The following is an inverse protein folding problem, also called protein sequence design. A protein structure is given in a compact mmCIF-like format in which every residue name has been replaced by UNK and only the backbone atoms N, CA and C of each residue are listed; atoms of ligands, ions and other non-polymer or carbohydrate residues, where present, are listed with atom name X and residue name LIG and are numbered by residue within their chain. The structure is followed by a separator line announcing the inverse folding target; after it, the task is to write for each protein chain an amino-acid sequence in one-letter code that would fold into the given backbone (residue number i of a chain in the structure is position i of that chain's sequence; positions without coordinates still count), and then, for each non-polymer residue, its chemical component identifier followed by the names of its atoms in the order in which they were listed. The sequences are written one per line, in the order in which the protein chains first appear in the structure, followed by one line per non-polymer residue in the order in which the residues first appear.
data_IF_237780856662
#
_entry.id   IF_237780856662
#
_cell.length_a   1.000
_cell.length_b   1.000
_cell.length_c   1.000
_cell.angle_alpha   90.00
_cell.angle_beta   90.00
_cell.angle_gamma   90.00
#
_symmetry.space_group_name_H-M   'P 1'
#
loop_
_entity.id
_entity.type
_entity.pdbx_description
1 polymer ?
#
# COMPACT_ATOMS: atom_id res chain seq x y z
N UNK A 1 -39.03 -47.58 -17.61
CA UNK A 1 -37.89 -46.22 -18.62
C UNK A 1 -37.17 -45.51 -17.56
N UNK A 2 -36.23 -45.98 -17.25
CA UNK A 2 -35.57 -45.27 -16.38
C UNK A 2 -34.67 -43.58 -15.99
N UNK A 3 -35.08 -43.12 -15.29
CA UNK A 3 -34.88 -41.94 -15.07
C UNK A 3 -33.67 -41.04 -15.25
N UNK A 4 -33.29 -40.24 -16.18
CA UNK A 4 -31.43 -39.81 -16.71
C UNK A 4 -31.07 -39.07 -15.36
N UNK A 5 -29.81 -39.35 -14.77
CA UNK A 5 -29.14 -38.48 -13.75
C UNK A 5 -29.06 -37.20 -13.80
N UNK A 6 -29.41 -36.86 -12.91
CA UNK A 6 -29.51 -35.42 -12.77
C UNK A 6 -27.82 -34.88 -13.06
N UNK A 7 -27.05 -34.29 -14.01
CA UNK A 7 -26.10 -33.71 -14.11
C UNK A 7 -25.73 -32.80 -12.49
N UNK A 8 -24.63 -32.77 -11.77
CA UNK A 8 -23.96 -31.75 -10.75
C UNK A 8 -23.90 -30.86 -11.79
N UNK A 9 -24.35 -29.44 -11.53
CA UNK A 9 -23.78 -28.72 -11.61
C UNK A 9 -22.58 -28.17 -11.14
N UNK A 10 -21.31 -28.26 -11.72
CA UNK A 10 -19.82 -27.86 -11.08
C UNK A 10 -20.19 -26.23 -11.02
N UNK A 11 -20.18 -26.08 -9.42
CA UNK A 11 -20.41 -24.68 -8.80
C UNK A 11 -18.51 -24.41 -9.28
N UNK A 12 -18.14 -23.07 -10.09
CA UNK A 12 -17.13 -23.03 -10.20
C UNK A 12 -16.46 -22.33 -8.76
N UNK A 13 -15.34 -22.84 -8.34
CA UNK A 13 -14.81 -22.29 -7.11
C UNK A 13 -15.19 -20.65 -7.38
N UNK A 14 -15.61 -20.15 -6.26
CA UNK A 14 -15.63 -19.11 -6.06
C UNK A 14 -13.99 -17.92 -5.96
N UNK A 15 -13.90 -17.16 -7.12
CA UNK A 15 -12.54 -16.55 -6.54
C UNK A 15 -12.10 -16.11 -5.44
N UNK A 16 -12.45 -16.94 -4.04
CA UNK A 16 -12.27 -16.26 -2.78
C UNK A 16 -10.64 -15.38 -2.67
N UNK A 17 -11.23 -14.32 -2.06
CA UNK A 17 -9.86 -13.31 -2.37
C UNK A 17 -8.62 -14.63 -1.03
N UNK A 18 -7.63 -14.32 -1.83
CA UNK A 18 -6.72 -14.78 -0.42
C UNK A 18 -5.91 -13.25 -0.31
N UNK A 19 -6.00 -12.98 0.79
CA UNK A 19 -5.16 -11.91 1.33
C UNK A 19 -3.69 -12.49 1.49
N UNK A 20 -3.29 -13.39 1.41
CA UNK A 20 -2.24 -13.67 1.31
C UNK A 20 -1.62 -14.36 -0.08
N UNK A 21 -0.88 -13.21 -1.26
CA UNK A 21 -0.98 -13.08 -1.99
C UNK A 21 0.91 -13.10 -2.51
N UNK A 22 1.50 -12.92 -0.90
CA UNK A 22 3.02 -13.15 -0.75
C UNK A 22 2.97 -13.82 0.74
N UNK A 23 3.44 -15.02 0.50
CA UNK A 23 4.20 -15.59 1.98
C UNK A 23 5.71 -15.06 1.13
N UNK A 24 6.15 -14.26 1.88
CA UNK A 24 7.25 -14.21 2.12
C UNK A 24 8.20 -14.97 2.75
N UNK A 25 8.10 -16.89 2.06
CA UNK A 25 8.65 -17.66 2.56
C UNK A 25 9.97 -17.73 3.60
N UNK A 26 9.83 -18.59 4.44
CA UNK A 26 11.14 -18.69 5.87
C UNK A 26 12.41 -18.34 5.14
N UNK A 27 12.70 -18.48 3.67
CA UNK A 27 13.99 -18.42 2.98
C UNK A 27 14.62 -17.58 3.15
N UNK A 28 14.00 -15.43 3.34
CA UNK A 28 13.99 -14.59 3.07
C UNK A 28 14.49 -14.06 5.03
N UNK A 29 15.98 -14.20 5.01
CA UNK A 29 16.69 -13.91 6.08
C UNK A 29 16.73 -11.93 6.36
N UNK A 30 15.54 -11.75 6.20
CA UNK A 30 15.34 -10.33 6.55
C UNK A 30 15.52 -9.64 8.06
N UNK A 31 16.12 -9.13 8.54
CA UNK A 31 16.36 -8.16 9.99
C UNK A 31 15.66 -7.28 10.93
N UNK A 32 14.69 -6.65 9.27
CA UNK A 32 14.25 -5.53 9.15
C UNK A 32 14.16 -4.48 7.91
N UNK A 33 13.01 -3.64 8.44
CA UNK A 33 13.54 -2.82 7.17
C UNK A 33 12.68 -1.46 7.44
N UNK A 34 12.25 -1.12 6.11
CA UNK A 34 11.61 0.72 6.14
C UNK A 34 10.18 0.48 5.28
N UNK A 35 9.31 0.93 6.40
CA UNK A 35 7.61 1.32 5.75
C UNK A 35 7.48 2.91 5.22
N UNK A 36 7.09 3.10 4.01
CA UNK A 36 6.36 4.46 3.84
C UNK A 36 5.39 4.46 2.62
N UNK A 37 4.58 4.88 2.94
CA UNK A 37 3.10 5.10 1.65
C UNK A 37 2.76 6.56 1.94
N UNK A 38 1.75 6.29 1.06
CA UNK A 38 1.34 7.74 0.23
C UNK A 38 2.15 8.85 -0.07
N UNK A 39 3.26 8.64 -0.60
CA UNK A 39 3.65 9.67 -1.44
C UNK A 39 3.57 10.32 -2.55
N UNK A 40 2.56 9.56 -3.72
CA UNK A 40 1.40 10.52 -3.96
C UNK A 40 2.30 10.98 -5.18
N UNK A 41 3.50 10.24 -5.60
CA UNK A 41 4.44 11.23 -6.49
C UNK A 41 4.02 10.88 -8.17
N UNK A 42 4.56 12.10 -8.63
CA UNK A 42 4.03 12.15 -10.35
C UNK A 42 2.60 13.20 -10.47
N UNK A 43 2.48 13.51 -9.28
CA UNK A 43 1.17 14.70 -9.04
C UNK A 43 2.14 16.00 -8.66
N UNK A 44 1.61 17.46 -8.58
CA UNK A 44 1.82 18.94 -8.55
C UNK A 44 1.84 18.65 -7.05
N UNK A 45 1.23 18.00 -5.86
CA UNK A 45 0.41 17.66 -4.53
C UNK A 45 1.59 17.36 -3.80
N UNK A 46 2.87 16.38 -4.50
CA UNK A 46 4.07 15.67 -4.08
C UNK A 46 5.16 16.68 -3.17
N UNK A 47 5.74 16.13 -2.68
CA UNK A 47 7.21 16.46 -2.03
C UNK A 47 7.87 16.12 -1.97
N UNK A 48 7.83 15.53 -3.13
CA UNK A 48 9.26 13.76 -4.22
C UNK A 48 10.28 14.25 -3.10
N UNK A 49 10.79 15.58 -3.36
CA UNK A 49 12.41 15.42 -2.84
C UNK A 49 12.88 14.95 -1.28
N UNK A 50 11.68 15.25 0.14
CA UNK A 50 11.75 15.00 1.03
C UNK A 50 11.47 13.11 1.41
N UNK A 51 10.34 13.02 0.04
CA UNK A 51 10.07 11.17 0.75
C UNK A 51 11.16 10.61 0.40
N UNK A 52 11.84 11.09 -1.47
CA UNK A 52 13.33 10.06 -2.10
C UNK A 52 13.91 9.83 -0.69
N UNK A 53 14.80 11.87 -0.07
CA UNK A 53 15.62 11.37 0.59
C UNK A 53 15.74 10.67 1.84
N UNK A 54 14.69 10.52 2.26
CA UNK A 54 14.48 9.50 3.49
C UNK A 54 14.18 8.22 3.17
N UNK A 55 14.12 7.87 1.77
CA UNK A 55 14.55 6.98 1.59
C UNK A 55 15.84 6.31 0.85
N UNK A 56 16.69 7.30 0.76
CA UNK A 56 17.74 7.08 0.71
C UNK A 56 19.08 7.13 1.75
N UNK A 57 18.46 7.61 2.90
CA UNK A 57 18.73 7.82 4.01
C UNK A 57 19.70 6.39 5.15
N UNK A 58 18.41 5.58 4.49
CA UNK A 58 18.30 4.19 4.76
C UNK A 58 19.01 3.10 4.16
N UNK A 59 20.48 3.47 3.58
CA UNK A 59 20.52 2.45 2.78
C UNK A 59 21.49 1.57 2.66
N UNK A 60 21.89 1.09 4.32
CA UNK A 60 23.10 0.05 4.23
C UNK A 60 22.80 -0.79 5.58
N UNK A 61 21.37 -0.64 6.11
CA UNK A 61 20.68 -1.53 7.13
C UNK A 61 19.75 -1.66 6.80
N UNK A 62 18.80 -1.38 5.77
CA UNK A 62 17.52 -1.89 5.76
C UNK A 62 17.76 -3.01 4.41
N UNK A 63 17.21 -4.04 5.13
CA UNK A 63 17.11 -5.51 3.92
C UNK A 63 15.73 -5.08 3.10
N UNK A 64 15.05 -4.55 3.47
CA UNK A 64 14.02 -4.38 2.57
C UNK A 64 12.94 -2.92 2.53
N UNK A 65 12.24 -2.65 1.66
CA UNK A 65 11.70 -1.48 1.67
C UNK A 65 9.72 -1.74 1.17
N UNK A 66 9.41 -1.36 2.42
CA UNK A 66 7.61 -1.78 1.78
C UNK A 66 7.06 -0.16 1.57
N UNK A 67 6.73 -0.43 -0.07
CA UNK A 67 5.70 0.52 -0.81
C UNK A 67 4.37 0.63 0.12
N UNK A 68 3.79 1.19 0.55
CA UNK A 68 2.55 0.80 1.71
C UNK A 68 1.06 1.39 0.20
N UNK A 69 1.29 1.33 -0.94
CA UNK A 69 0.68 1.94 -1.49
C UNK A 69 0.56 3.62 -1.93
N UNK A 70 -0.73 3.87 -2.87
CA UNK A 70 -0.14 5.26 -2.96
C UNK A 70 0.71 5.94 -3.59
N UNK A 71 1.51 5.44 -3.46
CA UNK A 71 3.32 5.13 -4.21
C UNK A 71 3.30 6.72 -5.58
N UNK A 72 2.46 5.75 -6.35
CA UNK A 72 2.44 7.14 -7.47
C UNK A 72 0.99 8.05 -7.55
N UNK A 73 0.31 8.54 -8.01
CA UNK A 73 -1.14 9.36 -8.53
C UNK A 73 -1.06 9.11 -9.67
N UNK A 74 -1.93 8.19 -10.04
CA UNK A 74 -2.40 8.32 -11.20
C UNK A 74 -3.57 9.14 -11.73
N UNK A 75 -4.43 10.03 -10.29
CA UNK A 75 -5.84 10.76 -10.28
C UNK A 75 -5.32 12.16 -10.63
N UNK A 76 -4.11 11.92 -10.52
CA UNK A 76 -3.67 13.53 -10.26
C UNK A 76 -2.27 13.78 -10.62
N UNK A 77 -1.83 12.68 -11.46
CA UNK A 77 -0.44 12.51 -12.17
C UNK A 77 -0.66 14.10 -13.14
N UNK A 78 0.58 14.43 -13.71
CA UNK A 78 1.24 15.71 -14.36
C UNK A 78 1.78 14.88 -15.89
N UNK A 79 2.26 13.61 -15.93
CA UNK A 79 2.63 12.90 -17.10
C UNK A 79 1.94 12.80 -18.13
N UNK A 80 0.64 13.71 -18.19
CA UNK A 80 0.17 12.90 -19.44
C UNK A 80 -1.09 11.88 -19.15
N UNK A 81 -1.03 10.87 -20.08
CA UNK A 81 -1.91 10.14 -19.60
C UNK A 81 -1.60 8.78 -18.96
N UNK A 82 -2.34 8.02 -19.38
CA UNK A 82 -2.00 6.80 -18.58
C UNK A 82 -0.73 5.85 -18.38
N UNK A 83 -0.42 5.88 -19.94
CA UNK A 83 0.56 4.89 -20.37
C UNK A 83 1.85 6.26 -19.88
N UNK A 84 1.75 7.24 -19.92
CA UNK A 84 3.26 8.19 -19.72
C UNK A 84 3.23 7.87 -18.12
N UNK A 85 2.14 7.91 -17.53
CA UNK A 85 1.98 7.67 -16.33
C UNK A 85 2.94 6.52 -15.43
N UNK A 86 2.48 5.28 -16.06
CA UNK A 86 2.60 4.32 -15.90
C UNK A 86 4.05 3.94 -16.73
N UNK A 87 4.88 4.91 -17.50
CA UNK A 87 6.28 4.87 -17.71
C UNK A 87 7.45 5.59 -16.87
N UNK A 88 6.79 6.53 -16.79
CA UNK A 88 7.25 7.31 -15.31
C UNK A 88 7.39 6.62 -14.19
N UNK A 89 6.29 6.04 -13.72
CA UNK A 89 6.27 5.18 -12.42
C UNK A 89 7.61 3.71 -12.33
N UNK A 90 7.28 3.68 -13.58
CA UNK A 90 8.28 2.27 -13.60
C UNK A 90 9.77 2.82 -14.00
N UNK A 91 9.95 3.85 -14.53
CA UNK A 91 11.45 4.55 -14.44
C UNK A 91 11.68 4.78 -13.05
N UNK A 92 10.77 5.08 -12.25
CA UNK A 92 11.08 5.46 -10.56
C UNK A 92 11.22 4.28 -9.77
N UNK A 93 10.76 2.87 -10.18
CA UNK A 93 10.71 1.78 -9.48
C UNK A 93 12.10 1.18 -9.87
N UNK A 94 12.46 1.36 -11.10
CA UNK A 94 14.31 0.82 -11.74
C UNK A 94 15.26 1.62 -11.02
N UNK A 95 14.94 2.92 -10.76
CA UNK A 95 15.87 3.82 -10.35
C UNK A 95 15.92 3.50 -8.98
N UNK A 96 14.74 3.22 -8.19
CA UNK A 96 15.06 3.36 -6.51
C UNK A 96 16.08 1.74 -6.06
N UNK A 97 15.35 0.71 -6.98
CA UNK A 97 15.96 -0.63 -7.11
C UNK A 97 17.51 -0.15 -7.26
N UNK A 98 17.85 0.38 -8.23
CA UNK A 98 19.47 0.39 -8.78
C UNK A 98 19.88 1.71 -7.60
N UNK A 99 19.39 2.16 -6.93
CA UNK A 99 20.11 2.76 -5.68
C UNK A 99 19.69 1.99 -4.12
N UNK A 100 19.25 1.25 -3.54
CA UNK A 100 19.06 0.56 -2.99
C UNK A 100 19.81 -1.02 -2.74
N UNK A 101 20.82 -0.82 -3.33
CA UNK A 101 21.84 -1.92 -3.39
C UNK A 101 21.31 -3.26 -3.06
N UNK A 102 21.05 -3.70 -2.22
CA UNK A 102 20.90 -5.85 -2.13
C UNK A 102 18.98 -5.40 -1.78
N UNK A 103 18.62 -4.37 -0.92
CA UNK A 103 17.47 -4.20 -0.90
C UNK A 103 15.96 -5.22 -1.57
N UNK A 104 15.44 -6.21 -0.72
CA UNK A 104 13.91 -6.06 -1.34
C UNK A 104 12.93 -4.74 -1.52
N UNK A 105 11.99 -5.01 -2.43
CA UNK A 105 11.56 -3.74 -2.20
C UNK A 105 9.94 -4.60 -2.35
N UNK A 106 8.96 -4.52 -1.27
CA UNK A 106 7.53 -4.95 -1.54
C UNK A 106 6.66 -3.79 -2.02
N UNK A 107 5.87 -4.23 -3.15
CA UNK A 107 5.22 -2.47 -3.51
C UNK A 107 3.42 -3.30 -3.35
N UNK A 108 2.75 -2.53 -2.13
CA UNK A 108 1.14 -3.14 -2.23
C UNK A 108 0.91 -1.81 -3.05
N UNK A 109 -0.51 -1.88 -3.63
CA UNK A 109 -1.31 -1.06 -4.04
C UNK A 109 -2.19 -0.50 -3.17
N UNK A 110 -2.09 0.86 -3.56
CA UNK A 110 -3.07 1.82 -3.11
C UNK A 110 -4.37 1.79 -3.75
N UNK A 111 -5.47 2.60 -3.75
CA UNK A 111 -6.15 2.74 -4.70
C UNK A 111 -6.02 4.72 -5.39
N UNK A 112 -4.98 4.86 -5.07
CA UNK A 112 -4.69 5.67 -6.48
C UNK A 112 -3.65 5.14 -7.50
N UNK A 113 -2.90 4.15 -7.07
CA UNK A 113 -2.08 3.21 -8.04
C UNK A 113 -2.37 1.74 -8.68
N UNK A 114 -3.82 1.55 -8.14
CA UNK A 114 -4.27 0.22 -8.27
C UNK A 114 -4.87 -0.45 -9.73
N UNK A 115 -4.48 0.41 -10.94
CA UNK A 115 -4.75 0.67 -12.06
C UNK A 115 -4.88 -0.64 -13.12
N UNK A 116 -5.40 -1.10 -13.44
CA UNK A 116 -5.06 -2.61 -14.41
C UNK A 116 -3.92 -2.66 -15.21
N UNK A 117 -3.94 -1.90 -16.21
CA UNK A 117 -2.43 -1.46 -16.79
C UNK A 117 -1.06 -1.34 -15.79
N UNK A 118 -0.95 -0.45 -14.69
CA UNK A 118 -0.06 -0.42 -14.27
C UNK A 118 -0.04 -1.69 -13.27
N UNK A 119 -0.80 -2.82 -12.65
CA UNK A 119 -0.95 -3.85 -11.85
C UNK A 119 -0.09 -4.82 -12.89
N UNK A 120 -0.89 -5.00 -14.30
CA UNK A 120 -0.11 -5.56 -15.19
C UNK A 120 1.95 -5.58 -15.25
N UNK A 121 1.67 -4.34 -15.80
CA UNK A 121 3.37 -3.53 -15.38
C UNK A 121 4.40 -3.96 -14.11
N UNK A 122 3.63 -4.18 -13.33
CA UNK A 122 4.28 -4.27 -12.00
C UNK A 122 4.05 -5.58 -11.94
N UNK A 123 3.42 -6.50 -12.34
CA UNK A 123 3.20 -8.02 -12.08
C UNK A 123 4.51 -8.53 -13.04
N UNK A 124 4.77 -8.43 -14.27
CA UNK A 124 5.46 -9.02 -15.24
C UNK A 124 6.74 -8.20 -14.60
N UNK A 125 7.04 -6.60 -14.34
CA UNK A 125 8.34 -6.37 -13.24
C UNK A 125 8.59 -7.34 -12.21
N UNK A 126 7.65 -7.50 -11.49
CA UNK A 126 8.16 -8.76 -10.31
C UNK A 126 8.51 -10.13 -10.62
N UNK A 127 8.25 -10.67 -11.88
CA UNK A 127 8.26 -11.95 -12.30
C UNK A 127 10.03 -12.09 -12.62
N UNK A 128 10.35 -10.91 -13.51
CA UNK A 128 11.60 -10.60 -13.84
C UNK A 128 13.00 -10.28 -13.07
N UNK A 129 12.72 -9.65 -11.77
CA UNK A 129 13.31 -8.77 -10.96
C UNK A 129 13.05 -9.47 -9.65
N UNK A 130 14.01 -9.89 -9.47
CA UNK A 130 13.98 -11.42 -7.79
C UNK A 130 14.09 -10.47 -6.25
N UNK A 131 14.37 -9.02 -6.72
CA UNK A 131 14.34 -7.87 -5.40
C UNK A 131 13.43 -7.33 -5.52
N UNK A 132 12.53 -7.59 -6.61
CA UNK A 132 11.12 -6.51 -6.81
C UNK A 132 9.72 -7.84 -6.28
N UNK A 133 9.25 -7.09 -5.16
CA UNK A 133 7.67 -8.05 -5.10
C UNK A 133 6.33 -7.14 -5.07
N UNK A 134 5.64 -7.65 -6.10
CA UNK A 134 4.13 -7.25 -6.00
C UNK A 134 3.17 -7.38 -4.85
N UNK A 135 2.77 -6.83 -4.36
CA UNK A 135 2.07 -7.80 -3.01
C UNK A 135 0.45 -7.24 -3.00
N UNK A 136 -0.56 -7.35 -4.12
CA UNK A 136 -1.37 -6.11 -4.31
C UNK A 136 -2.58 -5.77 -3.19
N UNK A 137 -2.30 -6.74 -1.92
CA UNK A 137 -3.04 -6.05 -0.66
C UNK A 137 -2.54 -5.96 0.92
N UNK A 138 -2.26 -7.33 0.92
CA UNK A 138 -1.81 -7.32 2.59
C UNK A 138 -0.28 -7.96 2.50
N UNK A 139 0.45 -7.64 3.03
CA UNK A 139 1.80 -8.21 2.95
C UNK A 139 2.13 -8.81 4.66
N UNK A 140 2.39 -10.04 5.02
CA UNK A 140 2.57 -10.44 6.59
C UNK A 140 4.35 -11.04 6.42
N UNK A 141 5.25 -10.20 7.15
CA UNK A 141 6.46 -10.61 7.57
C UNK A 141 6.44 -10.36 9.19
N UNK A 142 6.96 -11.83 9.67
CA UNK A 142 7.13 -11.92 10.89
C UNK A 142 5.72 -11.93 11.67
N UNK A 143 5.30 -10.68 12.77
CA UNK A 143 4.85 -10.55 13.08
C UNK A 143 4.44 -8.87 12.82
N UNK A 144 5.03 -8.35 12.03
CA UNK A 144 4.60 -7.16 11.13
C UNK A 144 3.24 -7.43 9.73
N UNK A 145 2.40 -6.78 9.93
CA UNK A 145 1.14 -6.93 8.93
C UNK A 145 1.42 -5.47 8.51
N UNK A 146 1.40 -5.41 7.00
CA UNK A 146 1.23 -4.02 5.95
C UNK A 146 0.19 -3.92 5.10
N UNK A 147 -0.25 -3.20 5.28
CA UNK A 147 -1.58 -3.11 4.27
C UNK A 147 -1.70 -1.52 3.94
N UNK A 148 -2.18 -1.09 2.74
CA UNK A 148 -2.78 0.12 2.18
C UNK A 148 -3.50 1.09 3.20
N UNK A 149 -4.22 0.54 4.06
CA UNK A 149 -5.27 0.46 4.89
C UNK A 149 -6.75 1.55 4.11
N UNK A 150 -7.05 1.69 2.81
CA UNK A 150 -8.49 1.47 1.94
C UNK A 150 -9.06 0.89 2.68
N UNK A 151 -9.13 -0.78 3.03
CA UNK A 151 -10.53 -1.41 3.29
C UNK A 151 -10.78 -0.86 4.76
N UNK A 152 -10.72 0.29 5.32
CA UNK A 152 -11.44 0.82 6.15
C UNK A 152 -12.50 1.34 5.58
N UNK A 153 -12.63 1.77 4.36
CA UNK A 153 -13.79 2.46 3.67
C UNK A 153 -14.60 1.36 2.89
N UNK A 154 -13.30 0.01 2.23
CA UNK A 154 -13.81 -0.67 1.64
C UNK A 154 -15.19 -1.97 2.56
N UNK A 155 -15.09 -1.75 4.15
CA UNK A 155 -15.47 -2.71 4.86
C UNK A 155 -15.37 -3.89 5.38
N UNK A 156 -14.34 -4.53 4.31
CA UNK A 156 -13.88 -5.85 4.80
C UNK A 156 -12.65 -6.16 3.79
N UNK A 157 -11.68 -7.39 3.88
CA UNK A 157 -10.95 -7.50 2.87
C UNK A 157 -11.39 -8.38 2.13
N UNK A 158 -12.68 -8.82 1.46
CA UNK A 158 -13.57 -9.52 0.58
C UNK A 158 -14.16 -8.37 -0.17
N UNK A 159 -14.26 -7.22 -0.09
CA UNK A 159 -15.03 -6.43 -0.87
C UNK A 159 -13.56 -5.17 -1.02
N UNK A 160 -12.36 -5.43 -0.45
CA UNK A 160 -11.48 -4.30 -1.06
C UNK A 160 -11.48 -4.33 -2.63
N UNK A 161 -11.09 -5.58 -3.34
CA UNK A 161 -11.09 -5.55 -4.67
C UNK A 161 -12.33 -4.81 -5.18
N UNK A 162 -13.17 -4.71 -4.70
CA UNK A 162 -14.28 -4.18 -5.14
C UNK A 162 -14.40 -2.56 -5.44
N UNK A 163 -14.37 -2.37 -4.40
CA UNK A 163 -13.90 -0.55 -3.90
C UNK A 163 -12.94 -0.34 -4.63
N UNK A 164 -11.66 -0.86 -4.92
CA UNK A 164 -10.62 -0.42 -5.95
C UNK A 164 -11.20 -0.51 -7.52
N UNK A 165 -12.08 -0.68 -7.62
CA UNK A 165 -12.63 -0.58 -9.48
C UNK A 165 -12.93 0.87 -9.77
N UNK A 166 -13.52 1.29 -8.38
CA UNK A 166 -13.86 2.96 -8.54
C UNK A 166 -13.04 3.66 -8.86
N UNK A 167 -11.66 3.21 -8.84
CA UNK A 167 -10.60 3.62 -9.01
C UNK A 167 -9.67 3.53 -10.77
N UNK A 168 -9.95 2.81 -11.00
CA UNK A 168 -9.62 1.61 -12.30
C UNK A 168 -9.45 2.70 -13.52
N UNK A 169 -10.58 3.11 -13.52
CA UNK A 169 -11.14 4.64 -14.51
C UNK A 169 -9.62 6.15 -14.52
N UNK A 170 -8.81 5.73 -15.74
CA UNK A 170 -8.43 7.13 -15.51
C UNK A 170 -8.64 8.50 -16.30
N UNK A 171 -9.18 8.84 -15.78
CA UNK A 171 -9.33 10.40 -16.50
C UNK A 171 -8.74 11.58 -16.28
N UNK A 172 -6.77 12.03 -17.39
CA UNK A 172 -6.99 13.57 -16.78
C UNK A 172 -7.29 14.66 -16.62
N UNK A 173 -7.04 14.92 -14.77
CA UNK A 173 -7.77 16.11 -14.56
C UNK A 173 -6.85 17.76 -15.30
N UNK A 174 -8.03 18.17 -15.58
CA UNK A 174 -7.76 19.49 -16.10
C UNK A 174 -6.60 20.42 -15.29
N UNK A 175 -6.11 21.33 -16.04
CA UNK A 175 -5.01 22.21 -15.64
C UNK A 175 -5.70 23.44 -14.64
N UNK A 176 -7.34 23.80 -15.08
CA UNK A 176 -8.14 24.68 -13.64
C UNK A 176 -8.25 23.39 -12.25
N UNK A 177 -8.52 21.90 -12.49
CA UNK A 177 -8.50 21.12 -11.60
C UNK A 177 -7.30 20.75 -10.71
N UNK A 178 -6.40 21.00 -11.13
CA UNK A 178 -5.12 21.34 -10.64
C UNK A 178 -5.09 22.19 -9.71
N UNK A 179 -5.05 23.40 -10.47
CA UNK A 179 -4.91 24.77 -10.12
C UNK A 179 -5.58 24.40 -8.27
N UNK A 180 -6.67 24.45 -8.38
CA UNK A 180 -7.56 24.67 -7.40
C UNK A 180 -7.13 23.69 -6.33
N UNK A 181 -7.07 22.64 -6.58
CA UNK A 181 -6.55 21.48 -5.69
C UNK A 181 -4.93 21.80 -5.13
N UNK A 182 -3.99 22.46 -6.00
CA UNK A 182 -2.94 23.06 -5.33
C UNK A 182 -3.36 24.50 -4.34
N UNK A 183 -4.46 25.15 -4.33
CA UNK A 183 -4.34 25.95 -3.69
C UNK A 183 -5.46 25.39 -2.64
N UNK A 184 -6.10 24.27 -2.38
CA UNK A 184 -6.67 23.65 -1.49
C UNK A 184 -5.48 23.03 -0.58
N UNK A 185 -4.53 22.66 -1.05
CA UNK A 185 -3.36 22.06 -0.03
C UNK A 185 -2.35 22.64 0.16
N UNK A 186 -2.37 24.21 -0.41
CA UNK A 186 -1.57 25.66 0.13
C UNK A 186 -2.81 26.00 1.02
N UNK A 187 -3.69 25.72 1.68
CA UNK A 187 -4.91 26.44 2.45
C UNK A 187 -4.73 25.03 3.66
N UNK A 188 -3.83 23.74 3.83
CA UNK A 188 -3.63 22.80 4.52
C UNK A 188 -5.10 21.79 4.43
N UNK A 189 -6.20 21.68 3.64
CA UNK A 189 -7.52 21.94 3.30
C UNK A 189 -7.38 20.16 3.56
N UNK A 190 -6.51 19.67 2.52
CA UNK A 190 -6.69 18.23 2.76
C UNK A 190 -6.01 17.19 4.40
N UNK A 191 -4.96 17.91 4.77
CA UNK A 191 -4.88 18.02 6.32
C UNK A 191 -6.03 17.93 7.18
N UNK A 192 -6.75 19.02 7.28
CA UNK A 192 -7.30 18.70 8.28
C UNK A 192 -9.09 18.04 7.68
N UNK A 193 -9.41 17.99 6.99
CA UNK A 193 -10.27 16.99 6.33
C UNK A 193 -9.36 15.27 6.54
N UNK A 194 -9.08 14.62 6.41
CA UNK A 194 -8.44 13.91 6.89
C UNK A 194 -8.04 13.42 8.57
N UNK A 195 -8.33 14.95 9.23
CA UNK A 195 -8.17 14.59 10.42
C UNK A 195 -9.61 13.96 11.38
N UNK A 196 -10.25 14.68 10.51
CA UNK A 196 -11.69 14.50 10.56
C UNK A 196 -12.01 13.85 10.11
N UNK A 197 -11.97 13.19 9.01
CA UNK A 197 -12.79 11.91 8.81
C UNK A 197 -12.21 10.90 9.19
N UNK A 198 -11.19 10.71 8.96
CA UNK A 198 -10.40 9.34 9.58
C UNK A 198 -9.44 9.49 11.12
N UNK A 199 -9.74 9.87 12.06
CA UNK A 199 -9.33 10.18 13.37
C UNK A 199 -8.65 8.45 13.70
N UNK A 200 -7.21 8.76 13.82
CA UNK A 200 -6.54 7.64 14.28
C UNK A 200 -7.33 6.74 15.60
N UNK A 201 -7.37 7.04 16.55
CA UNK A 201 -7.85 6.16 17.37
C UNK A 201 -9.47 5.16 16.35
N UNK A 202 -10.14 6.23 16.03
CA UNK A 202 -11.24 5.18 15.46
C UNK A 202 -10.52 4.14 13.98
N UNK A 203 -9.56 4.69 13.14
CA UNK A 203 -8.77 3.83 12.08
C UNK A 203 -8.31 2.80 12.77
N UNK A 204 -7.51 3.20 13.53
CA UNK A 204 -6.93 1.81 14.46
C UNK A 204 -7.59 0.95 15.12
N UNK A 205 -8.57 1.17 15.77
CA UNK A 205 -9.82 -0.02 16.47
C UNK A 205 -10.29 -0.48 15.00
N UNK A 206 -10.96 0.00 13.79
CA UNK A 206 -11.58 -0.45 13.36
C UNK A 206 -10.42 -1.20 12.55
N UNK A 207 -9.31 -1.26 12.11
CA UNK A 207 -8.16 -2.21 11.50
C UNK A 207 -8.13 -3.18 12.91
N UNK A 208 -7.92 -3.19 13.77
CA UNK A 208 -8.07 -4.38 14.71
C UNK A 208 -8.94 -4.85 14.88
N UNK A 209 -10.22 -4.38 14.72
CA UNK A 209 -11.84 -5.40 14.78
C UNK A 209 -11.31 -6.10 12.88
N UNK A 210 -11.47 -5.80 11.95
CA UNK A 210 -10.83 -6.16 10.71
C UNK A 210 -9.92 -7.48 10.70
N UNK A 211 -9.09 -7.06 11.18
CA UNK A 211 -7.95 -8.02 11.55
C UNK A 211 -8.16 -9.47 12.06
N UNK A 212 -9.24 -9.13 13.12
CA UNK A 212 -9.86 -10.46 14.20
C UNK A 212 -10.97 -10.97 13.36
N UNK A 213 -11.83 -9.90 12.68
CA UNK A 213 -12.82 -10.77 12.02
C UNK A 213 -12.45 -11.09 10.54
N UNK A 214 -11.42 -11.17 10.25
CA UNK A 214 -10.36 -11.96 9.10
C UNK A 214 -10.24 -13.37 9.58
N UNK A 215 -10.41 -13.53 10.90
CA UNK A 215 -9.62 -15.15 11.98
C UNK A 215 -9.02 -15.74 10.99
N UNK A 216 -7.77 -15.33 10.75
CA UNK A 216 -6.67 -15.87 9.94
C UNK A 216 -5.82 -16.15 10.82
N UNK A 217 -5.26 -17.68 11.10
CA UNK A 217 -4.36 -18.28 12.07
C UNK A 217 -3.27 -17.35 12.11
N UNK A 218 -2.71 -17.31 11.20
CA UNK A 218 -1.36 -16.35 10.42
C UNK A 218 -1.52 -15.25 11.17
N UNK A 219 -2.64 -14.49 11.36
CA UNK A 219 -2.40 -13.25 11.89
C UNK A 219 -2.02 -13.02 13.23
N UNK A 220 -2.31 -14.54 13.95
CA UNK A 220 -2.83 -14.60 15.81
C UNK A 220 -1.21 -14.13 15.99
N UNK A 221 -0.16 -13.76 15.32
CA UNK A 221 1.34 -13.41 16.03
C UNK A 221 1.05 -12.10 15.52
N UNK A 222 0.51 -11.12 14.78
CA UNK A 222 0.63 -9.72 14.43
C UNK A 222 0.35 -8.99 15.71
N UNK A 223 1.75 -8.24 15.92
CA UNK A 223 2.07 -6.89 17.10
C UNK A 223 2.37 -6.09 16.32
N UNK A 224 2.79 -5.55 15.27
CA UNK A 224 3.04 -4.21 14.47
C UNK A 224 2.24 -4.35 13.15
N UNK A 225 0.85 -3.12 13.02
CA UNK A 225 0.39 -2.91 11.86
C UNK A 225 0.52 -1.89 11.30
N UNK A 226 1.09 -1.93 10.11
CA UNK A 226 1.81 -0.79 9.41
C UNK A 226 0.66 -0.38 7.96
N UNK A 227 0.44 0.85 8.08
CA UNK A 227 -1.03 1.16 7.16
C UNK A 227 -0.86 2.74 6.75
N UNK A 228 -1.86 3.14 5.42
CA UNK A 228 -1.24 4.18 4.91
C UNK A 228 -2.67 5.01 4.92
N UNK A 229 -3.18 5.48 3.34
CA UNK A 229 -4.49 6.10 3.08
C UNK A 229 -4.90 7.08 3.76
N UNK A 230 -4.91 7.10 4.89
CA UNK A 230 -5.77 8.19 5.85
C UNK A 230 -4.92 9.41 5.86
N UNK A 231 -3.82 9.61 4.77
CA UNK A 231 -2.48 10.51 5.44
C UNK A 231 -2.45 10.70 6.84
N UNK A 232 -2.80 10.82 7.93
CA UNK A 232 -2.80 10.75 9.57
C UNK A 232 -1.54 9.94 10.15
N UNK A 233 -0.21 11.18 10.52
CA UNK A 233 1.00 10.16 10.79
C UNK A 233 0.56 9.43 12.22
N UNK A 234 0.34 8.26 12.19
CA UNK A 234 0.22 7.54 13.60
C UNK A 234 2.21 6.80 13.90
N UNK A 235 2.38 7.14 15.12
CA UNK A 235 3.60 5.89 15.81
C UNK A 235 3.59 5.54 16.98
N UNK A 236 3.16 4.29 17.25
CA UNK A 236 3.03 3.34 17.82
C UNK A 236 1.62 3.61 18.79
N UNK A 237 0.47 3.91 17.98
CA UNK A 237 -0.65 4.01 17.97
C UNK A 237 -1.29 2.49 18.97
N UNK A 238 -1.51 2.19 20.28
CA UNK A 238 -1.62 1.25 20.89
C UNK A 238 -3.04 0.87 20.73
N UNK A 239 -3.94 -0.39 19.92
CA UNK A 239 -5.14 -0.95 20.67
C UNK A 239 -4.92 -2.33 20.85
N UNK A 240 -5.27 -2.64 22.12
CA UNK A 240 -5.67 -4.03 21.92
C UNK A 240 -4.18 -4.86 22.55
N UNK A 241 -3.35 -5.95 21.72
CA UNK A 241 -2.45 -5.82 21.79
C UNK A 241 -1.13 -5.68 20.62
N UNK A 242 -1.79 -4.87 19.86
CA UNK A 242 -1.22 -4.39 18.75
C UNK A 242 -0.34 -2.95 18.94
N UNK A 243 0.60 -2.45 17.95
CA UNK A 243 0.91 -1.13 17.40
C UNK A 243 0.44 -0.67 16.47
N UNK A 244 0.09 0.12 16.05
CA UNK A 244 -0.29 0.92 14.61
C UNK A 244 0.66 1.89 14.49
N UNK A 245 1.22 1.87 13.03
CA UNK A 245 2.20 3.17 12.92
C UNK A 245 1.39 3.57 10.92
N UNK A 246 1.82 4.79 10.84
CA UNK A 246 1.13 5.61 9.46
C UNK A 246 2.09 6.58 9.05
N UNK A 247 2.71 6.37 8.51
CA UNK A 247 3.91 7.45 7.84
C UNK A 247 3.15 9.28 7.71
N UNK A 248 1.99 8.78 7.37
CA UNK A 248 1.29 9.81 6.91
C UNK A 248 1.14 10.53 5.43
N UNK A 249 1.36 11.72 4.92
CA UNK A 249 1.34 11.57 3.64
C UNK A 249 2.39 12.52 2.86
N UNK A 250 3.19 12.14 1.81
CA UNK A 250 4.55 12.90 1.05
C UNK A 250 4.07 13.99 0.37
N UNK A 251 2.29 14.51 0.72
CA UNK A 251 1.81 15.48 0.23
C UNK A 251 2.64 16.49 0.80
N UNK A 252 2.82 18.34 0.17
CA UNK A 252 3.56 19.12 0.38
C UNK A 252 2.41 19.20 1.99
N UNK A 253 2.49 20.25 3.19
CA UNK A 253 2.44 20.82 3.98
C UNK A 253 1.60 19.24 4.97
N UNK A 254 1.72 18.04 4.70
CA UNK A 254 1.38 17.39 5.16
C UNK A 254 2.73 16.53 6.38
N UNK A 255 1.99 15.92 7.35
CA UNK A 255 3.33 15.15 8.11
C UNK A 255 3.58 13.81 7.50
N UNK A 256 5.08 13.36 7.65
CA UNK A 256 5.35 12.45 6.51
C UNK A 256 6.38 11.99 7.76
N UNK A 257 6.42 10.97 8.21
CA UNK A 257 7.31 9.95 8.80
C UNK A 257 6.97 8.55 8.70
N UNK A 258 8.44 8.08 7.74
CA UNK A 258 8.78 6.82 7.34
C UNK A 258 9.00 5.89 8.54
N UNK A 259 8.52 4.83 9.23
CA UNK A 259 8.71 3.74 9.99
C UNK A 259 9.63 3.01 9.85
N UNK A 260 10.49 2.40 10.60
CA UNK A 260 11.54 1.46 10.46
C UNK A 260 10.80 0.51 11.28
N UNK A 261 11.00 -1.05 10.84
CA UNK A 261 11.02 -1.85 11.62
C UNK A 261 11.85 -3.11 11.62
N UNK A 262 12.23 -4.19 12.58
CA UNK A 262 12.73 -4.72 13.02
C UNK A 262 12.32 -6.55 13.09
N UNK A 263 12.62 -7.23 12.89
CA UNK A 263 11.97 -8.66 13.36
C UNK A 263 12.72 -9.04 14.17
N UNK A 264 11.53 -9.44 15.50
CA UNK A 264 12.07 -10.28 16.72
C UNK A 264 12.57 -11.86 16.45
N UNK A 265 12.38 -12.63 15.23
CA UNK A 265 12.96 -13.85 15.03
C UNK A 265 14.07 -14.12 14.53
N UNK A 266 15.16 -13.26 13.85
CA UNK A 266 16.41 -13.56 13.78
C UNK A 266 17.23 -14.09 14.76
N UNK A 267 16.74 -15.02 15.79
CA UNK A 267 17.69 -16.06 16.31
C UNK A 267 17.09 -16.85 16.56
N UNK A 268 17.07 -17.84 15.43
CA UNK A 268 16.36 -19.43 15.44
C UNK A 268 17.74 -20.49 14.19
#
# INVERSE_FOLDING_TARGET
MPAAPKQAIATEPSSGFNPFDVHVGDSMDLKGGIFVSDLHLLSMRCDSQRAIADLHRYDSSAQCIVLGGDTFDFRWSTQGGCEETCNAAMRWLKGLLAATGKASIFFLLGNHDCLPEFEDRLRAFSENEPRFHLVPHVLLLDDCLFLHGDITHAGSFSKLAEYRKKYHHHEPRSKWQHRWYDRAVRLRVPGLVSRTVCPTAATCRRLSEMIEEANLTEWSCVKSVFFGHTHVAANGYNVDSRQFFNPGSGIRFMKYLPHTFTFQNSAR
#
